data_IF_875443970700
#
_entry.id   IF_875443970700
#
_cell.length_a   1.000
_cell.length_b   1.000
_cell.length_c   1.000
_cell.angle_alpha   90.00
_cell.angle_beta   90.00
_cell.angle_gamma   90.00
#
_symmetry.space_group_name_H-M   'P 1'
#
loop_
_entity.id
_entity.type
_entity.pdbx_description
1 polymer ?
#
# COMPACT_ATOMS: atom_id res chain seq x y z
N UNK A 1 -5.99 -2.38 -28.70
CA UNK A 1 -6.55 -3.04 -27.53
C UNK A 1 -6.32 -2.27 -26.39
N UNK A 2 -7.67 -2.25 -25.03
CA UNK A 2 -7.23 -1.39 -24.05
C UNK A 2 -7.25 -2.95 -23.07
N UNK A 3 -6.19 -2.99 -22.47
CA UNK A 3 -5.67 -4.12 -20.95
C UNK A 3 -6.16 -3.58 -20.24
N UNK A 4 -6.18 -5.00 -18.93
CA UNK A 4 -6.45 -4.52 -17.67
C UNK A 4 -5.87 -2.85 -17.41
N UNK A 5 -7.03 -2.10 -16.46
CA UNK A 5 -6.57 -0.68 -15.98
C UNK A 5 -6.44 -0.74 -14.24
N UNK A 6 -5.40 -0.57 -13.43
CA UNK A 6 -5.40 -0.55 -12.38
C UNK A 6 -6.56 0.57 -11.63
N UNK A 7 -6.78 0.85 -10.36
CA UNK A 7 -7.38 1.56 -9.96
C UNK A 7 -6.28 3.14 -9.69
N UNK A 8 -7.33 3.86 -10.02
CA UNK A 8 -6.53 5.54 -9.46
C UNK A 8 -6.39 5.50 -8.26
N UNK A 9 -5.68 6.27 -7.72
CA UNK A 9 -5.08 6.93 -6.30
C UNK A 9 -5.79 7.71 -5.92
N UNK A 10 -6.01 8.33 -4.94
CA UNK A 10 -6.66 9.50 -4.02
C UNK A 10 -5.19 10.45 -4.37
N UNK A 11 -4.64 11.69 -4.77
CA UNK A 11 -3.73 12.29 -4.65
C UNK A 11 -3.49 13.04 -3.17
N UNK A 12 -4.74 12.77 -2.34
CA UNK A 12 -4.35 13.18 -1.06
C UNK A 12 -3.19 12.01 -0.20
N UNK A 13 -4.02 10.67 -0.82
CA UNK A 13 -2.80 9.61 -0.05
C UNK A 13 -2.10 9.24 -0.29
N UNK A 14 -1.00 10.01 -1.42
CA UNK A 14 0.20 10.26 -1.37
C UNK A 14 0.95 11.28 -1.46
N UNK A 15 1.85 11.35 -1.18
CA UNK A 15 2.83 12.25 -0.69
C UNK A 15 3.05 13.39 -1.09
N UNK A 16 3.26 15.37 -1.14
CA UNK A 16 2.84 16.15 -2.15
C UNK A 16 4.27 15.76 -2.90
N UNK A 17 4.88 15.34 -2.82
CA UNK A 17 6.29 15.09 -4.43
C UNK A 17 5.68 14.42 -4.69
N UNK A 18 5.20 13.44 -5.29
CA UNK A 18 4.55 12.12 -5.87
C UNK A 18 2.85 12.95 -6.07
N UNK A 19 2.15 13.95 -6.07
CA UNK A 19 1.46 14.37 -6.50
C UNK A 19 1.38 14.85 -8.13
N UNK A 20 0.89 14.21 -8.99
CA UNK A 20 0.78 14.64 -10.55
C UNK A 20 0.98 13.36 -11.18
N UNK A 21 2.08 12.19 -11.00
CA UNK A 21 1.90 11.15 -11.33
C UNK A 21 0.76 9.87 -11.34
N UNK A 22 0.17 9.54 -12.53
CA UNK A 22 -1.05 8.39 -12.39
C UNK A 22 -0.62 7.24 -11.55
N UNK A 23 -0.78 7.75 -11.07
CA UNK A 23 -0.22 5.97 -9.62
C UNK A 23 -1.12 5.09 -10.05
N UNK A 24 -0.81 3.82 -10.55
CA UNK A 24 -2.07 2.86 -10.83
C UNK A 24 -0.99 1.51 -10.96
N UNK A 25 -1.63 0.58 -10.61
CA UNK A 25 -0.94 -0.86 -10.79
C UNK A 25 -2.20 -1.36 -11.96
N UNK A 26 -1.55 -2.02 -12.74
CA UNK A 26 -2.28 -2.63 -14.02
C UNK A 26 -2.26 -4.32 -13.74
N UNK A 27 -1.51 -4.66 -12.62
CA UNK A 27 -1.71 -5.80 -12.35
C UNK A 27 -2.39 -6.04 -10.99
N UNK A 28 -2.99 -4.97 -10.28
CA UNK A 28 -4.07 -5.35 -9.31
C UNK A 28 -5.09 -6.14 -9.98
N UNK A 29 -6.19 -5.95 -11.08
CA UNK A 29 -7.39 -6.39 -11.39
C UNK A 29 -7.04 -8.21 -11.52
N UNK A 30 -5.65 -8.57 -12.26
CA UNK A 30 -5.53 -9.72 -12.11
C UNK A 30 -5.22 -10.30 -10.93
N UNK A 31 -4.32 -9.81 -9.83
CA UNK A 31 -3.80 -10.12 -8.91
C UNK A 31 -5.04 -11.32 -7.86
N UNK A 32 -5.76 -9.61 -7.82
CA UNK A 32 -6.86 -9.97 -7.23
C UNK A 32 -8.17 -11.19 -7.47
N UNK A 33 -8.04 -11.27 -8.94
CA UNK A 33 -9.36 -12.39 -9.23
C UNK A 33 -8.53 -13.61 -9.22
N UNK A 34 -7.00 -13.10 -9.13
CA UNK A 34 -6.91 -15.13 -8.38
C UNK A 34 -6.26 -15.00 -7.26
N UNK A 35 -6.12 -14.41 -6.13
CA UNK A 35 -6.79 -14.55 -4.77
C UNK A 35 -7.37 -13.21 -4.13
N UNK A 36 -8.56 -13.46 -4.12
CA UNK A 36 -9.20 -12.69 -3.40
C UNK A 36 -8.95 -12.68 -1.62
N UNK A 37 -8.59 -13.01 -0.79
CA UNK A 37 -7.88 -12.16 0.05
C UNK A 37 -6.98 -11.19 0.36
N UNK A 38 -5.98 -11.26 -0.69
CA UNK A 38 -5.75 -10.10 -0.90
C UNK A 38 -6.56 -8.68 -1.04
N UNK A 39 -7.20 -8.79 -1.47
CA UNK A 39 -7.97 -8.03 -1.99
C UNK A 39 -9.31 -7.21 -0.83
N UNK A 40 -9.67 -8.22 0.31
CA UNK A 40 -10.34 -8.26 0.99
C UNK A 40 -9.35 -7.35 2.39
N UNK A 41 -8.09 -7.91 2.35
CA UNK A 41 -7.02 -7.38 3.43
C UNK A 41 -6.95 -5.73 2.79
N UNK A 42 -6.54 -5.24 1.28
CA UNK A 42 -6.12 -4.32 1.06
C UNK A 42 -7.42 -3.47 1.41
N UNK A 43 -8.79 -3.86 0.83
CA UNK A 43 -10.38 -3.27 1.59
C UNK A 43 -10.11 -3.37 3.60
N UNK A 44 -9.83 -4.03 3.92
CA UNK A 44 -9.75 -3.87 5.91
C UNK A 44 -8.87 -2.75 5.85
N UNK A 45 -7.78 -2.36 5.69
CA UNK A 45 -6.17 -2.02 5.47
C UNK A 45 -6.92 -0.18 5.28
N UNK A 46 -7.77 -0.34 4.16
CA UNK A 46 -8.28 1.19 3.52
C UNK A 46 -9.38 1.72 4.47
N UNK A 47 -10.05 0.58 5.17
CA UNK A 47 -11.28 1.21 6.43
C UNK A 47 -10.41 1.72 7.21
N UNK A 48 -9.12 0.80 7.47
CA UNK A 48 -8.92 0.94 8.92
C UNK A 48 -7.90 2.53 9.09
N UNK A 49 -7.25 2.81 8.22
CA UNK A 49 -6.51 3.57 7.87
C UNK A 49 -6.41 5.03 7.38
N UNK A 50 -7.78 4.83 6.84
CA UNK A 50 -8.85 5.61 6.05
C UNK A 50 -8.04 6.79 5.21
N UNK A 51 -6.85 5.72 4.08
CA UNK A 51 -5.52 5.88 3.42
C UNK A 51 -6.17 4.95 2.09
N UNK A 52 -5.80 5.08 1.13
CA UNK A 52 -5.29 4.17 0.32
C UNK A 52 -4.22 3.20 0.43
N UNK A 53 -4.34 2.49 0.13
CA UNK A 53 -3.67 1.07 0.17
C UNK A 53 -3.31 0.86 -1.47
N UNK A 54 -2.26 0.57 -1.65
CA UNK A 54 -1.56 0.10 -2.67
C UNK A 54 -0.88 -1.36 -2.77
N UNK A 55 -0.76 -2.19 -3.81
CA UNK A 55 0.00 -3.08 -3.80
C UNK A 55 1.10 -3.28 -4.91
N UNK A 56 2.12 -3.52 -4.33
CA UNK A 56 3.63 -3.78 -5.12
C UNK A 56 3.78 -4.51 -5.81
N UNK A 57 3.72 -4.39 -7.25
CA UNK A 57 4.09 -5.42 -7.98
C UNK A 57 3.11 -6.27 -8.31
N UNK A 58 3.05 -7.44 -8.46
CA UNK A 58 2.05 -8.53 -8.44
C UNK A 58 1.09 -9.03 -6.99
N UNK A 59 1.31 -8.45 -6.20
CA UNK A 59 1.12 -8.64 -4.87
C UNK A 59 2.43 -10.22 -3.94
N UNK A 60 2.00 -10.24 -3.16
CA UNK A 60 0.58 -9.63 -2.16
C UNK A 60 1.41 -9.06 -1.29
N UNK A 61 2.34 -8.58 -1.41
CA UNK A 61 2.92 -6.96 -0.37
C UNK A 61 1.68 -5.80 -0.66
N UNK A 62 1.30 -4.94 0.29
CA UNK A 62 0.54 -3.58 0.47
C UNK A 62 1.16 -2.71 1.15
N UNK A 63 0.92 -1.84 0.84
CA UNK A 63 1.62 -0.43 1.43
C UNK A 63 0.32 0.96 1.39
N UNK A 64 0.94 1.70 2.37
CA UNK A 64 0.45 3.32 2.17
C UNK A 64 1.25 4.18 2.55
N UNK A 65 0.77 5.43 2.27
CA UNK A 65 1.87 6.21 2.82
C UNK A 65 1.61 7.16 4.37
N UNK A 66 2.18 7.24 5.10
CA UNK A 66 2.22 8.42 6.50
C UNK A 66 2.42 9.37 5.92
N UNK A 67 2.27 10.26 6.63
CA UNK A 67 3.01 11.43 6.54
C UNK A 67 4.16 11.52 7.49
N UNK A 68 4.13 10.92 8.33
CA UNK A 68 5.82 10.77 9.14
C UNK A 68 5.76 9.38 9.63
N UNK A 69 6.50 9.17 10.49
CA UNK A 69 7.45 7.98 10.93
C UNK A 69 5.88 7.31 12.25
N UNK A 70 5.62 8.69 13.27
CA UNK A 70 4.85 8.33 14.52
C UNK A 70 2.95 7.81 13.44
N UNK A 71 3.15 8.14 12.25
CA UNK A 71 1.81 7.82 12.08
C UNK A 71 1.94 6.36 11.69
N UNK A 72 3.26 5.94 10.53
CA UNK A 72 3.18 4.83 10.32
C UNK A 72 3.44 3.63 11.51
N UNK A 73 3.76 4.49 12.28
CA UNK A 73 3.86 3.26 13.70
C UNK A 73 2.45 3.06 14.05
N UNK A 74 1.88 4.02 13.94
CA UNK A 74 0.19 3.69 14.62
C UNK A 74 -0.51 2.83 13.75
N UNK A 75 -0.29 3.65 12.30
CA UNK A 75 -0.70 2.51 11.23
C UNK A 75 -0.62 0.62 11.09
N UNK A 76 0.78 0.55 11.56
CA UNK A 76 1.66 -0.66 12.04
C UNK A 76 0.87 -1.05 13.02
N UNK A 77 0.89 -0.88 14.45
CA UNK A 77 0.10 -1.43 15.44
C UNK A 77 -1.36 -1.29 15.10
N UNK A 78 -1.84 -1.01 14.49
CA UNK A 78 -3.25 -1.68 14.03
C UNK A 78 -3.47 -2.41 13.20
N UNK A 79 -2.57 -3.09 12.39
CA UNK A 79 -2.52 -4.19 11.82
C UNK A 79 -3.00 -5.48 12.42
N UNK A 80 -4.06 -6.23 11.91
CA UNK A 80 -4.94 -7.09 12.83
C UNK A 80 -4.05 -8.72 12.18
N UNK A 81 -3.73 -9.38 13.78
CA UNK A 81 -3.37 -10.64 13.67
C UNK A 81 -3.74 -11.64 12.55
N UNK A 82 -2.77 -11.90 12.04
CA UNK A 82 -2.51 -12.61 10.54
C UNK A 82 -1.79 -11.77 9.41
N UNK A 83 -1.12 -10.65 9.72
CA UNK A 83 -0.02 -10.78 8.57
C UNK A 83 1.76 -11.47 8.94
N UNK A 84 1.92 -11.63 8.10
CA UNK A 84 3.63 -12.20 8.16
C UNK A 84 4.85 -11.81 8.50
N UNK A 85 4.29 -10.22 8.14
CA UNK A 85 5.31 -9.09 8.30
C UNK A 85 4.52 -7.92 8.55
N UNK A 86 5.04 -6.89 9.17
CA UNK A 86 4.33 -5.62 8.80
C UNK A 86 5.23 -4.47 9.41
N UNK A 87 5.66 -3.22 8.90
CA UNK A 87 6.82 -2.32 9.48
C UNK A 87 6.93 -1.13 8.66
N UNK A 88 7.66 -0.36 9.18
CA UNK A 88 7.47 0.49 8.87
C UNK A 88 8.99 0.76 7.98
N UNK A 89 9.06 1.57 7.03
CA UNK A 89 9.97 1.58 5.98
C UNK A 89 10.03 2.95 5.39
N UNK A 90 11.64 3.96 5.00
CA UNK A 90 12.19 4.67 4.58
C UNK A 90 12.11 4.51 2.82
N UNK A 91 11.69 5.40 1.87
CA UNK A 91 12.17 4.98 0.29
C UNK A 91 13.34 5.29 0.69
N UNK A 92 14.28 4.76 -0.52
CA UNK A 92 15.78 5.15 -0.57
C UNK A 92 16.06 5.08 -1.86
N UNK A 93 16.82 5.51 -2.39
CA UNK A 93 17.28 5.73 -4.09
C UNK A 93 16.97 4.56 -4.89
N UNK A 94 16.98 3.54 -4.14
CA UNK A 94 16.99 1.69 -5.00
C UNK A 94 15.99 1.15 -3.81
N UNK A 95 14.87 1.19 -3.34
CA UNK A 95 13.75 0.36 -3.40
C UNK A 95 13.48 1.52 -1.36
N UNK A 96 13.73 0.55 -0.37
CA UNK A 96 13.32 0.83 0.76
C UNK A 96 14.23 0.29 1.93
N UNK A 97 14.25 0.76 2.79
CA UNK A 97 14.65 0.39 4.04
C UNK A 97 13.94 -0.23 5.10
N UNK A 98 12.83 -0.97 5.83
CA UNK A 98 12.37 -1.11 7.04
C UNK A 98 13.34 -0.66 7.77
N UNK A 99 12.64 0.14 8.99
CA UNK A 99 13.13 0.33 10.49
C UNK A 99 12.89 -0.39 11.01
N UNK A 100 14.04 -0.64 12.09
CA UNK A 100 13.64 -2.01 12.76
C UNK A 100 13.49 -1.34 14.00
N UNK A 101 12.22 -1.88 15.03
CA UNK A 101 11.84 -2.05 16.46
C UNK A 101 13.37 -1.80 17.18
N UNK A 102 13.41 -0.57 17.76
CA UNK A 102 14.85 -0.28 19.08
C UNK A 102 13.94 -1.11 20.03
#
# INVERSE_FOLDING_TARGET
MGGPRGPGVDPQSVPTALRGDDFRNDLVPPAFALQLAVAEWQAELRTRWGRDVLMSGSGPSLFAFALDVGEAEDMTGSVPVGARFAGVAEPVASGWLVLDEA
#
